data_IF_053062425853
#
_entry.id   IF_053062425853
#
_cell.length_a   1.000
_cell.length_b   1.000
_cell.length_c   1.000
_cell.angle_alpha   90.00
_cell.angle_beta   90.00
_cell.angle_gamma   90.00
#
_symmetry.space_group_name_H-M   'P 1'
#
loop_
_entity.id
_entity.type
_entity.pdbx_description
1 polymer ?
#
# COMPACT_ATOMS: atom_id res chain seq x y z
N UNK A 1 28.50 15.32 19.70
CA UNK A 1 27.74 15.81 18.71
C UNK A 1 26.67 14.63 18.68
N UNK A 2 25.28 15.42 19.02
CA UNK A 2 24.06 14.91 19.29
C UNK A 2 23.36 15.30 17.85
N UNK A 3 23.82 14.07 17.31
CA UNK A 3 22.70 14.16 15.99
C UNK A 3 21.25 13.91 15.97
N UNK A 4 20.15 14.65 16.12
CA UNK A 4 19.08 15.23 15.87
C UNK A 4 18.59 14.44 14.38
N UNK A 5 17.74 12.96 14.58
CA UNK A 5 16.96 12.44 13.84
C UNK A 5 15.80 12.94 13.74
N UNK A 6 15.43 14.10 12.31
CA UNK A 6 14.10 14.37 11.51
C UNK A 6 13.37 13.26 11.67
N UNK A 7 12.47 12.64 12.60
CA UNK A 7 11.44 11.68 11.91
C UNK A 7 10.43 12.62 10.90
N UNK A 8 10.78 12.09 9.40
CA UNK A 8 9.77 12.61 8.48
C UNK A 8 8.67 11.79 8.42
N UNK A 9 7.43 12.47 8.48
CA UNK A 9 6.03 11.58 8.80
C UNK A 9 5.44 11.18 7.83
N UNK A 10 5.38 9.80 7.52
CA UNK A 10 4.90 9.56 6.09
C UNK A 10 3.47 10.07 5.52
N UNK A 11 3.30 10.56 4.17
CA UNK A 11 2.22 11.28 3.52
C UNK A 11 1.43 9.99 3.78
N UNK A 12 0.04 10.08 4.27
CA UNK A 12 -1.28 9.57 4.33
C UNK A 12 -2.15 9.30 3.15
N UNK A 13 -1.89 8.63 1.98
CA UNK A 13 -2.72 8.78 0.92
C UNK A 13 -4.28 8.57 1.56
N UNK A 14 -5.17 8.71 0.50
CA UNK A 14 -7.03 8.81 0.62
C UNK A 14 -6.76 6.80 0.69
N UNK A 15 -7.36 6.24 1.67
CA UNK A 15 -7.13 4.91 1.51
C UNK A 15 -8.88 4.79 0.60
N UNK A 16 -9.00 3.65 0.44
CA UNK A 16 -9.60 3.06 -0.97
C UNK A 16 -10.49 1.45 -0.20
N UNK A 17 -11.59 1.28 -0.22
CA UNK A 17 -12.69 0.16 -0.18
C UNK A 17 -13.02 0.00 -1.53
N UNK A 18 -13.34 -1.30 -1.66
CA UNK A 18 -14.36 -2.64 -3.25
C UNK A 18 -14.93 -3.63 -2.46
N UNK A 19 -16.12 -3.64 -3.33
CA UNK A 19 -16.97 -4.97 -2.63
C UNK A 19 -18.24 -4.31 -2.25
N UNK A 20 -18.77 -5.64 -1.98
CA UNK A 20 -20.31 -5.49 -1.40
C UNK A 20 -19.84 -4.75 0.32
N UNK A 21 -21.14 -3.86 0.75
CA UNK A 21 -20.70 -3.46 1.93
C UNK A 21 -19.49 -1.98 1.88
N UNK A 22 -19.04 -1.79 0.69
CA UNK A 22 -17.80 -0.79 1.04
C UNK A 22 -18.62 1.11 1.07
N UNK A 23 -18.29 1.19 1.95
CA UNK A 23 -19.18 2.93 2.18
C UNK A 23 -18.71 3.81 1.36
N UNK A 24 -17.45 3.99 0.30
CA UNK A 24 -16.95 4.97 0.03
C UNK A 24 -16.43 3.96 -1.07
N UNK A 25 -17.14 3.90 -2.34
CA UNK A 25 -16.01 3.52 -3.74
C UNK A 25 -15.03 4.53 -3.77
N UNK A 26 -14.02 4.70 -3.31
CA UNK A 26 -13.08 5.74 -3.96
C UNK A 26 -12.43 5.52 -5.22
N UNK A 27 -12.33 6.43 -5.40
CA UNK A 27 -11.24 6.85 -6.96
C UNK A 27 -10.11 5.78 -6.98
N UNK A 28 -9.16 6.55 -7.70
CA UNK A 28 -7.56 6.40 -8.10
C UNK A 28 -6.62 7.19 -7.00
N UNK A 29 -7.50 8.43 -6.15
CA UNK A 29 -6.87 9.39 -5.52
C UNK A 29 -5.47 8.55 -4.71
N UNK A 30 -5.94 7.81 -4.02
CA UNK A 30 -4.77 7.25 -3.25
C UNK A 30 -3.72 6.52 -3.88
N UNK A 31 -3.73 5.23 -4.94
CA UNK A 31 -2.96 5.13 -5.44
C UNK A 31 -2.03 6.07 -5.91
N UNK A 32 -3.09 7.02 -6.90
CA UNK A 32 -1.70 8.41 -7.36
C UNK A 32 -1.09 9.12 -6.54
N UNK A 33 -1.03 9.47 -5.22
CA UNK A 33 -0.50 9.59 -4.44
C UNK A 33 0.68 9.28 -3.70
N UNK A 34 0.30 7.84 -3.79
CA UNK A 34 1.35 6.86 -3.44
C UNK A 34 2.40 6.63 -4.92
N UNK A 35 2.21 6.84 -5.90
CA UNK A 35 2.93 7.05 -7.45
C UNK A 35 3.42 8.47 -6.86
N UNK A 36 2.91 9.14 -7.00
CA UNK A 36 3.62 10.31 -6.56
C UNK A 36 4.55 10.55 -5.65
N UNK A 37 4.74 10.01 -4.72
CA UNK A 37 5.09 9.86 -3.48
C UNK A 37 6.97 9.33 -3.81
N UNK A 38 6.30 8.00 -4.69
CA UNK A 38 7.28 6.94 -5.43
C UNK A 38 8.10 7.42 -6.44
N UNK A 39 7.71 8.48 -7.16
CA UNK A 39 8.43 9.29 -8.29
C UNK A 39 8.71 10.49 -7.97
N UNK A 40 8.42 10.78 -6.73
CA UNK A 40 8.72 12.57 -6.02
C UNK A 40 10.40 11.86 -5.06
N UNK A 41 11.41 10.86 -5.46
CA UNK A 41 12.45 10.98 -4.89
C UNK A 41 12.28 9.94 -3.46
N UNK A 42 11.25 8.84 -3.61
CA UNK A 42 11.13 7.76 -2.45
C UNK A 42 10.17 8.53 -1.49
N UNK A 43 9.49 9.70 -1.56
CA UNK A 43 8.49 10.43 -0.07
C UNK A 43 8.40 9.41 0.47
N UNK A 44 8.60 9.38 1.57
CA UNK A 44 7.24 8.51 2.69
C UNK A 44 5.81 8.74 2.37
N UNK A 45 5.46 7.61 2.42
CA UNK A 45 3.68 7.26 1.71
C UNK A 45 3.42 6.08 1.89
N UNK A 46 1.81 6.21 2.42
CA UNK A 46 1.46 5.35 2.86
C UNK A 46 -0.08 5.07 2.48
N UNK A 47 -0.45 3.98 1.72
CA UNK A 47 -1.86 3.57 0.88
C UNK A 47 -2.32 2.40 2.10
N UNK A 48 -3.21 2.35 1.76
CA UNK A 48 -4.62 1.22 1.95
C UNK A 48 -5.60 0.81 1.12
N UNK A 49 -5.72 -0.23 0.78
CA UNK A 49 -6.95 -0.83 -0.32
C UNK A 49 -7.03 -1.83 0.47
N UNK A 50 -8.57 -1.56 1.16
CA UNK A 50 -9.54 -2.96 1.21
C UNK A 50 -10.49 -3.58 0.44
N UNK A 51 -10.44 -4.59 0.39
CA UNK A 51 -11.50 -5.52 -0.61
C UNK A 51 -12.52 -6.47 0.43
N UNK A 52 -13.86 -5.86 0.39
CA UNK A 52 -14.58 -6.15 1.28
C UNK A 52 -15.47 -8.11 0.50
N UNK A 53 -15.38 -8.78 1.16
CA UNK A 53 -17.02 -9.79 0.58
C UNK A 53 -17.71 -9.46 1.55
N UNK A 54 -19.06 -10.43 1.44
CA UNK A 54 -20.29 -10.35 2.57
C UNK A 54 -19.66 -11.07 3.81
N UNK A 55 -18.76 -11.56 4.20
CA UNK A 55 -17.85 -11.99 5.61
C UNK A 55 -16.21 -11.19 5.76
N UNK A 56 -15.60 -11.04 4.58
CA UNK A 56 -14.53 -11.28 4.74
C UNK A 56 -13.85 -9.95 4.18
N UNK A 57 -13.12 -9.68 4.98
CA UNK A 57 -11.86 -8.59 4.73
C UNK A 57 -10.27 -8.86 4.07
N UNK A 58 -9.57 -8.75 2.79
CA UNK A 58 -8.38 -8.28 2.20
C UNK A 58 -7.61 -7.11 2.55
N UNK A 59 -6.83 -6.64 3.40
CA UNK A 59 -6.14 -5.34 3.29
C UNK A 59 -4.94 -5.13 3.05
N UNK A 60 -4.71 -4.76 1.62
CA UNK A 60 -3.32 -4.35 1.19
C UNK A 60 -2.55 -2.93 2.03
N UNK A 61 -2.14 -2.72 2.30
CA UNK A 61 -0.96 -1.59 2.84
C UNK A 61 0.27 -1.50 2.13
N UNK A 62 0.38 -0.25 1.58
CA UNK A 62 1.37 -0.15 0.42
C UNK A 62 2.07 0.79 1.33
N UNK A 63 3.53 1.08 1.33
CA UNK A 63 4.40 1.88 1.73
C UNK A 63 5.87 2.48 0.91
N UNK A 64 5.98 3.11 0.80
CA UNK A 64 7.42 3.73 -0.11
C UNK A 64 8.54 3.91 0.52
N UNK A 65 9.56 3.16 0.59
CA UNK A 65 10.66 3.52 0.92
C UNK A 65 12.02 3.05 0.47
N UNK A 66 12.94 4.40 0.88
CA UNK A 66 13.98 4.71 0.40
C UNK A 66 15.03 3.60 0.54
N UNK A 67 15.64 3.00 -0.16
CA UNK A 67 16.65 1.98 0.00
C UNK A 67 18.18 2.51 -1.05
N UNK A 68 19.21 2.45 -0.04
CA UNK A 68 20.59 2.73 -0.69
C UNK A 68 20.85 2.88 -2.47
N UNK A 69 19.71 2.27 -3.14
CA UNK A 69 20.11 1.91 -4.28
C UNK A 69 18.87 2.37 -5.38
N UNK A 70 17.80 3.25 -4.22
CA UNK A 70 16.66 4.07 -5.26
C UNK A 70 15.23 3.66 -4.31
N UNK A 71 14.11 3.62 -5.04
CA UNK A 71 12.83 3.34 -4.41
C UNK A 71 11.92 1.78 -4.43
N UNK A 72 11.43 1.32 -3.10
CA UNK A 72 10.68 0.03 -3.50
C UNK A 72 9.53 0.52 -2.53
N UNK A 73 8.65 -0.17 -2.81
CA UNK A 73 7.52 -0.60 -2.18
C UNK A 73 7.23 -1.64 -1.27
N UNK A 74 6.90 -1.47 0.00
CA UNK A 74 6.73 -2.39 1.13
C UNK A 74 5.36 -2.18 0.93
N UNK A 75 4.89 -4.14 0.78
CA UNK A 75 3.58 -4.12 0.54
C UNK A 75 3.04 -5.04 1.30
N UNK A 76 2.16 -4.94 2.92
CA UNK A 76 1.96 -6.07 3.53
C UNK A 76 0.21 -6.64 3.23
N UNK A 77 -0.09 -7.70 3.03
CA UNK A 77 -1.64 -8.24 3.09
C UNK A 77 -1.68 -8.93 4.68
N UNK A 78 -3.21 -8.66 4.70
CA UNK A 78 -4.46 -9.26 5.98
C UNK A 78 -5.03 -9.37 5.34
N UNK A 79 -6.05 -10.65 6.01
CA UNK A 79 -6.92 -11.31 5.94
C UNK A 79 -7.88 -11.36 7.06
N UNK A 80 -9.02 -10.99 6.92
CA UNK A 80 -10.00 -11.28 8.46
C UNK A 80 -11.33 -11.59 8.08
N UNK A 81 -12.42 -12.51 8.32
CA UNK A 81 -13.31 -13.13 8.80
C UNK A 81 -14.39 -12.21 9.70
N UNK A 82 -15.30 -11.68 9.65
CA UNK A 82 -15.73 -10.72 10.67
C UNK A 82 -16.21 -11.13 11.52
N UNK A 83 -16.51 -10.89 12.85
CA UNK A 83 -15.65 -10.17 13.09
C UNK A 83 -14.05 -10.44 13.81
N UNK A 84 -13.20 -11.39 13.32
CA UNK A 84 -12.66 -11.87 13.80
C UNK A 84 -11.05 -10.70 13.42
N UNK A 85 -9.91 -10.76 14.46
CA UNK A 85 -9.09 -9.81 14.35
C UNK A 85 -8.20 -9.93 12.48
N UNK A 86 -7.85 -9.37 12.41
CA UNK A 86 -6.69 -9.46 10.54
C UNK A 86 -5.70 -10.35 11.49
N UNK A 87 -5.62 -10.98 10.30
CA UNK A 87 -4.15 -11.85 10.41
C UNK A 87 -3.25 -11.61 9.16
N UNK A 88 -2.04 -11.89 9.60
CA UNK A 88 -1.22 -11.15 8.18
C UNK A 88 -1.25 -12.70 7.25
N UNK A 89 -1.17 -12.03 6.06
CA UNK A 89 -0.86 -12.62 4.99
C UNK A 89 0.23 -12.91 4.47
N UNK A 90 0.91 -11.60 4.03
CA UNK A 90 1.92 -11.48 3.23
C UNK A 90 2.91 -10.39 3.53
N UNK A 91 3.82 -10.49 2.96
CA UNK A 91 4.92 -9.32 3.16
C UNK A 91 5.16 -8.95 1.68
N UNK A 92 5.40 -8.63 0.90
CA UNK A 92 6.00 -8.58 -0.40
C UNK A 92 6.58 -6.62 -0.63
N UNK A 93 7.99 -7.06 -1.35
CA UNK A 93 8.59 -5.91 -1.52
C UNK A 93 8.86 -5.74 -2.97
N UNK A 94 8.94 -4.79 -3.67
CA UNK A 94 8.53 -4.51 -5.25
C UNK A 94 9.44 -3.66 -5.33
N UNK A 95 10.17 -3.94 -6.81
CA UNK A 95 11.07 -2.46 -7.12
C UNK A 95 10.92 -1.55 -7.86
N UNK A 96 9.44 -1.51 -8.16
CA UNK A 96 8.79 -1.04 -9.84
C UNK A 96 7.13 -0.38 -8.93
N UNK A 97 6.84 0.73 -9.97
CA UNK A 97 5.73 0.89 -9.67
C UNK A 97 5.83 1.35 -11.35
N UNK A 98 4.53 1.33 -11.80
CA UNK A 98 4.26 1.47 -13.13
C UNK A 98 2.49 2.06 -13.44
N UNK A 99 2.34 2.99 -14.12
CA UNK A 99 0.76 3.05 -14.01
C UNK A 99 0.48 3.24 -12.30
N UNK A 100 -0.44 1.72 -12.11
CA UNK A 100 -1.38 1.98 -10.28
C UNK A 100 -1.05 0.49 -10.24
N UNK A 101 0.22 -0.26 -10.61
CA UNK A 101 0.71 -1.36 -10.53
C UNK A 101 1.89 -1.06 -9.66
N UNK A 102 2.26 -2.26 -8.43
CA UNK A 102 3.75 -3.11 -8.54
C UNK A 102 3.84 -4.04 -8.84
N UNK A 103 5.49 -4.35 -9.42
CA UNK A 103 5.50 -4.87 -9.91
C UNK A 103 7.16 -5.56 -9.94
N UNK A 104 7.68 -6.86 -10.14
CA UNK A 104 9.28 -7.25 -9.53
C UNK A 104 9.10 -7.47 -8.27
N UNK A 105 8.01 -7.66 -7.36
CA UNK A 105 7.75 -8.67 -6.12
C UNK A 105 8.74 -9.65 -5.57
N UNK A 106 9.05 -9.83 -4.21
CA UNK A 106 9.48 -10.50 -3.38
C UNK A 106 8.66 -10.92 -2.05
N UNK A 107 7.84 -12.08 -2.21
CA UNK A 107 8.16 -12.97 -3.24
C UNK A 107 7.65 -12.94 -4.45
N UNK A 108 8.12 -13.55 -5.58
CA UNK A 108 7.43 -13.14 -6.94
C UNK A 108 6.01 -12.81 -7.12
N UNK A 109 5.62 -11.67 -7.51
CA UNK A 109 4.18 -11.21 -7.98
C UNK A 109 3.74 -9.67 -8.30
N UNK A 110 2.52 -9.66 -9.00
CA UNK A 110 2.60 -8.07 -9.52
C UNK A 110 1.09 -8.09 -8.59
N UNK A 111 0.87 -7.08 -7.76
CA UNK A 111 0.12 -6.11 -7.11
C UNK A 111 -0.57 -5.16 -7.43
N UNK A 112 -2.15 -5.38 -7.99
CA UNK A 112 -2.55 -3.89 -8.62
C UNK A 112 -2.55 -3.24 -7.65
N UNK A 113 -2.73 -1.29 -7.39
CA UNK A 113 -2.74 -0.80 -6.18
C UNK A 113 -4.18 -0.39 -6.18
N UNK A 114 -5.68 -0.61 -7.44
CA UNK A 114 -6.36 -0.50 -7.77
C UNK A 114 -7.08 -2.08 -8.26
N UNK A 115 -8.19 -2.49 -7.31
CA UNK A 115 -9.23 -3.32 -7.93
C UNK A 115 -9.71 -2.90 -9.06
N UNK A 116 -10.11 -3.80 -10.23
CA UNK A 116 -10.90 -3.69 -11.48
C UNK A 116 -12.31 -4.85 -11.09
#
# INVERSE_FOLDING_TARGET
>A
MLALAATVAAIQCQPRSVGPGSLRHGGTAGAACLVRAYDDGCRPAEYTLSMFGVDTIRSETFRTQATSGGCQIVVSSSFRVVPQAPHSTGRYTCLRVRRLVVDRCTPAATIPLTTF
#
